data_IF_274660340464
#
_entry.id   IF_274660340464
#
_cell.length_a   1.000
_cell.length_b   1.000
_cell.length_c   1.000
_cell.angle_alpha   90.00
_cell.angle_beta   90.00
_cell.angle_gamma   90.00
#
_symmetry.space_group_name_H-M   'P 1'
#
loop_
_entity.id
_entity.type
_entity.pdbx_description
1 polymer ?
#
# COMPACT_ATOMS: atom_id res chain seq x y z
N UNK A 1 -12.62 0.85 7.82
CA UNK A 1 -12.24 -0.46 7.29
C UNK A 1 -13.25 -1.34 7.50
N UNK A 2 -13.62 -2.75 6.96
CA UNK A 2 -14.08 -3.44 7.22
C UNK A 2 -12.94 -4.94 7.65
N UNK A 3 -12.59 -4.71 8.79
CA UNK A 3 -11.51 -6.00 9.91
C UNK A 3 -12.33 -7.07 9.53
N UNK A 4 -12.20 -8.13 8.89
CA UNK A 4 -12.28 -9.84 9.32
C UNK A 4 -12.21 -9.96 10.97
N UNK A 5 -12.61 -10.80 11.65
CA UNK A 5 -12.60 -11.52 12.80
C UNK A 5 -10.92 -11.98 13.24
N UNK A 6 -10.51 -12.51 11.82
CA UNK A 6 -8.74 -12.66 11.92
C UNK A 6 -8.19 -11.12 12.04
N UNK A 7 -8.66 -10.23 11.36
CA UNK A 7 -8.01 -8.98 11.21
C UNK A 7 -8.24 -7.84 12.08
N UNK A 8 -9.52 -8.05 12.62
CA UNK A 8 -9.62 -7.63 14.12
C UNK A 8 -8.63 -8.12 15.61
N UNK A 9 -8.76 -9.15 15.50
CA UNK A 9 -7.69 -9.65 16.48
C UNK A 9 -6.73 -9.46 16.59
N UNK A 10 -5.95 -10.11 15.03
CA UNK A 10 -4.52 -9.65 14.90
C UNK A 10 -4.21 -7.95 15.49
N UNK A 11 -5.33 -6.57 14.99
CA UNK A 11 -4.64 -5.94 14.54
C UNK A 11 -5.03 -5.50 16.49
N UNK A 12 -5.63 -6.09 17.11
CA UNK A 12 -5.38 -5.78 19.02
C UNK A 12 -4.29 -6.61 19.32
N UNK A 13 -4.04 -7.32 19.08
CA UNK A 13 -2.49 -7.99 19.33
C UNK A 13 -1.03 -7.16 19.26
N UNK A 14 0.22 -8.16 20.29
CA UNK A 14 1.47 -7.30 20.53
C UNK A 14 2.15 -6.65 19.49
N UNK A 15 2.94 -5.91 19.42
CA UNK A 15 3.42 -5.53 18.13
C UNK A 15 4.73 -6.39 17.51
N UNK A 16 5.24 -7.71 18.33
CA UNK A 16 5.53 -8.48 17.52
C UNK A 16 4.52 -9.44 16.76
N UNK A 17 3.05 -9.76 16.98
CA UNK A 17 2.54 -10.89 16.25
C UNK A 17 1.78 -9.98 15.37
N UNK A 18 1.77 -8.45 15.49
CA UNK A 18 1.38 -7.97 14.16
C UNK A 18 2.47 -7.75 13.17
N UNK A 19 3.71 -7.61 13.75
CA UNK A 19 4.84 -7.89 12.57
C UNK A 19 5.15 -9.31 12.03
N UNK A 20 4.67 -10.29 12.47
CA UNK A 20 4.70 -11.65 11.51
C UNK A 20 3.19 -12.18 11.13
N UNK A 21 2.77 -11.41 10.85
CA UNK A 21 1.48 -11.36 10.06
C UNK A 21 1.68 -10.21 8.88
N UNK A 22 2.16 -9.05 9.02
CA UNK A 22 2.79 -8.13 8.58
C UNK A 22 3.74 -8.56 7.14
N UNK A 23 4.82 -9.26 7.72
CA UNK A 23 5.57 -9.60 7.03
C UNK A 23 5.01 -11.34 5.90
N UNK A 24 4.08 -12.14 6.82
CA UNK A 24 3.72 -12.55 6.25
C UNK A 24 2.62 -12.39 4.55
N UNK A 25 1.82 -10.99 5.09
CA UNK A 25 1.42 -10.38 4.13
C UNK A 25 2.37 -9.77 3.08
N UNK A 26 3.15 -9.31 3.08
CA UNK A 26 4.57 -9.10 2.47
C UNK A 26 4.93 -9.75 1.45
N UNK A 27 5.46 -11.45 2.32
CA UNK A 27 6.19 -12.19 1.47
C UNK A 27 4.82 -13.20 0.62
N UNK A 28 3.53 -13.00 0.50
CA UNK A 28 2.63 -13.58 -0.23
C UNK A 28 2.39 -15.07 0.33
N UNK A 29 2.85 -15.06 1.69
CA UNK A 29 2.67 -16.46 2.70
C UNK A 29 0.99 -15.89 3.12
N UNK A 30 0.40 -14.77 3.45
CA UNK A 30 -1.03 -14.19 3.71
C UNK A 30 -2.02 -13.79 2.52
N UNK A 31 -2.82 -13.75 2.42
CA UNK A 31 -3.75 -13.23 1.72
C UNK A 31 -4.51 -12.16 2.47
N UNK A 32 -4.55 -10.62 1.68
CA UNK A 32 -5.01 -9.72 2.97
C UNK A 32 -6.53 -9.77 2.88
N UNK A 33 -7.23 -10.65 1.86
CA UNK A 33 -8.75 -10.29 2.07
C UNK A 33 -9.16 -11.50 3.64
N UNK A 34 -8.11 -12.49 4.12
CA UNK A 34 -8.22 -12.60 5.08
C UNK A 34 -8.14 -11.90 6.27
N UNK A 35 -8.15 -10.54 6.14
CA UNK A 35 -7.89 -9.11 7.50
C UNK A 35 -8.74 -8.46 7.10
N UNK A 36 -8.98 -7.98 5.62
CA UNK A 36 -9.32 -6.75 5.53
C UNK A 36 -10.90 -7.48 4.20
N UNK A 37 -12.06 -7.78 5.17
CA UNK A 37 -13.08 -8.09 4.20
C UNK A 37 -13.66 -7.63 3.31
N UNK A 38 -13.90 -5.90 3.38
CA UNK A 38 -14.57 -5.18 2.08
C UNK A 38 -13.92 -4.08 1.93
N UNK A 39 -12.30 -4.14 1.99
CA UNK A 39 -11.76 -2.80 1.62
C UNK A 39 -11.14 -2.61 -0.37
N UNK A 40 -10.70 -1.52 -0.41
CA UNK A 40 -9.98 -1.55 -1.24
C UNK A 40 -8.77 -1.22 -1.27
N UNK A 41 -8.39 -0.79 -2.12
CA UNK A 41 -6.26 -0.65 -2.04
C UNK A 41 -5.78 -0.09 -1.18
N UNK A 42 -6.71 1.19 -0.23
CA UNK A 42 -6.03 2.21 0.54
C UNK A 42 -5.87 1.12 1.71
N UNK A 43 -7.22 0.22 2.47
CA UNK A 43 -7.16 -0.14 3.33
C UNK A 43 -6.67 -0.96 3.22
N UNK A 44 -6.18 -2.10 2.24
CA UNK A 44 -5.16 -3.13 2.20
C UNK A 44 -4.00 -2.49 2.87
N UNK A 45 -3.24 -1.85 2.14
CA UNK A 45 -2.06 -0.83 2.53
C UNK A 45 -2.03 -0.13 3.99
N UNK A 46 -3.18 0.52 4.32
CA UNK A 46 -2.88 0.60 5.49
C UNK A 46 -3.35 -0.29 6.62
N UNK A 47 -4.05 -1.20 6.59
CA UNK A 47 -3.62 -2.31 7.71
C UNK A 47 -1.94 -2.89 7.68
N UNK A 48 -1.36 -3.24 6.34
CA UNK A 48 0.05 -3.59 6.67
C UNK A 48 0.72 -2.44 7.18
N UNK A 49 0.44 -1.25 6.83
CA UNK A 49 1.29 0.04 7.50
C UNK A 49 1.05 0.17 8.99
N UNK A 50 -0.15 -0.45 9.34
CA UNK A 50 -0.16 -0.64 10.63
C UNK A 50 -0.27 -1.72 11.42
N UNK A 51 0.34 -2.77 11.21
CA UNK A 51 1.03 -4.00 11.67
C UNK A 51 2.31 -3.84 11.64
N UNK A 52 2.99 -3.01 10.96
CA UNK A 52 4.12 -2.98 10.71
C UNK A 52 4.87 -2.06 11.59
N UNK A 53 4.46 -0.86 12.23
CA UNK A 53 4.35 0.41 13.16
C UNK A 53 4.31 0.44 14.35
N UNK A 54 5.23 0.33 15.23
CA UNK A 54 4.96 0.26 16.68
C UNK A 54 4.60 1.71 16.91
N UNK A 55 5.20 3.33 15.79
CA UNK A 55 4.79 4.57 16.50
C UNK A 55 3.31 5.18 16.60
N UNK A 56 2.41 4.51 16.55
CA UNK A 56 1.23 5.14 16.55
C UNK A 56 1.04 5.98 15.48
N UNK A 57 1.19 6.12 14.36
CA UNK A 57 1.08 6.82 13.54
C UNK A 57 -0.39 6.39 12.70
N UNK A 58 -0.76 5.26 12.75
CA UNK A 58 -2.26 4.73 12.49
C UNK A 58 -2.57 4.16 13.83
N UNK A 59 -3.82 4.59 14.50
CA UNK A 59 -4.24 4.21 15.34
C UNK A 59 -5.37 3.26 15.11
N UNK A 60 -5.59 2.50 16.14
CA UNK A 60 -6.69 1.50 16.27
C UNK A 60 -7.98 1.66 15.69
N UNK A 61 -8.36 2.82 16.12
CA UNK A 61 -9.74 3.41 16.33
C UNK A 61 -9.49 3.81 14.62
N UNK A 62 -8.29 4.73 14.05
CA UNK A 62 -8.52 4.89 12.54
C UNK A 62 -8.42 3.71 11.49
N UNK A 63 -8.51 2.62 11.72
CA UNK A 63 -8.42 1.67 10.94
C UNK A 63 -10.11 1.31 10.97
N UNK A 64 -10.93 1.29 12.60
CA UNK A 64 -11.93 1.64 12.00
C UNK A 64 -13.29 2.05 11.41
N UNK A 65 -12.10 3.61 11.54
CA UNK A 65 -13.22 5.36 11.48
C UNK A 65 -12.64 5.76 10.06
N UNK A 66 -11.79 4.96 9.03
CA UNK A 66 -11.19 5.44 7.94
C UNK A 66 -11.27 4.54 7.10
N UNK A 67 -12.02 4.70 5.82
CA UNK A 67 -12.18 4.00 4.80
C UNK A 67 -12.04 4.19 3.78
N UNK A 68 -11.37 3.48 2.50
CA UNK A 68 -10.94 3.81 0.79
C UNK A 68 -10.12 4.78 0.91
N UNK A 69 -10.45 5.84 -0.23
CA UNK A 69 -9.67 6.89 -0.30
C UNK A 69 -9.31 8.02 0.58
N UNK A 70 -10.14 7.88 1.39
CA UNK A 70 -10.26 8.69 3.16
C UNK A 70 -9.12 8.16 3.65
N UNK A 71 -8.30 7.64 3.29
CA UNK A 71 -7.11 6.98 4.32
C UNK A 71 -5.36 8.02 2.93
N UNK A 72 -6.35 8.53 1.99
CA UNK A 72 -4.97 9.39 1.35
C UNK A 72 -4.58 10.52 1.68
N UNK A 73 -5.11 11.57 2.89
CA UNK A 73 -4.69 12.76 3.40
C UNK A 73 -3.81 12.13 4.75
N UNK A 74 -4.46 10.47 5.24
CA UNK A 74 -3.83 10.25 6.15
C UNK A 74 -2.12 9.50 5.99
N UNK A 75 -2.12 9.09 4.76
CA UNK A 75 -0.87 8.42 3.59
C UNK A 75 0.04 9.72 3.41
N UNK A 76 -0.77 10.98 3.15
CA UNK A 76 0.16 11.65 2.81
C UNK A 76 1.26 12.09 1.85
N UNK A 77 0.82 11.34 0.53
CA UNK A 77 1.68 10.90 -0.65
C UNK A 77 2.29 12.39 -1.16
N UNK A 78 1.28 13.45 -0.95
CA UNK A 78 1.63 14.60 -1.97
C UNK A 78 3.26 15.50 -0.67
N UNK A 79 3.04 15.12 0.16
CA UNK A 79 4.36 15.79 1.27
C UNK A 79 5.56 14.53 1.08
N UNK A 80 5.10 13.50 0.42
CA UNK A 80 6.09 12.35 0.40
C UNK A 80 7.22 12.93 -1.31
N UNK A 81 7.94 11.12 -1.15
CA UNK A 81 8.73 11.49 -2.37
C UNK A 81 8.44 11.04 -3.53
N UNK A 82 8.72 11.40 -4.68
CA UNK A 82 8.28 10.94 -5.80
C UNK A 82 9.88 9.42 -6.51
N UNK A 83 8.69 8.62 -6.81
CA UNK A 83 9.71 7.33 -7.46
C UNK A 83 10.19 7.83 -8.47
N UNK A 84 11.93 7.60 -9.01
CA UNK A 84 12.30 8.05 -10.20
C UNK A 84 12.49 6.57 -10.76
N UNK A 85 11.77 5.31 -10.30
CA UNK A 85 12.08 4.32 -11.44
C UNK A 85 13.26 3.40 -11.10
N UNK A 86 14.22 4.05 -10.57
CA UNK A 86 15.60 3.31 -10.20
C UNK A 86 15.61 3.26 -8.82
N UNK A 87 15.67 4.27 -7.60
CA UNK A 87 15.88 3.73 -6.57
C UNK A 87 14.94 2.62 -5.60
N UNK A 88 15.32 1.93 -4.85
CA UNK A 88 15.02 0.94 -4.02
C UNK A 88 13.84 1.64 -3.62
N UNK A 89 12.93 1.01 -3.54
CA UNK A 89 11.96 1.29 -2.70
C UNK A 89 11.68 0.31 -1.25
N UNK A 90 11.92 1.26 0.11
CA UNK A 90 12.22 0.43 1.37
C UNK A 90 10.46 -0.39 1.46
N UNK A 91 11.04 -1.60 2.03
CA UNK A 91 10.09 -2.52 2.61
C UNK A 91 9.27 -2.13 3.46
N UNK A 92 7.75 -2.05 3.15
CA UNK A 92 6.21 -1.47 4.02
C UNK A 92 6.09 -0.09 3.44
N UNK A 93 6.81 0.60 2.82
CA UNK A 93 6.16 1.82 2.09
C UNK A 93 5.42 1.61 1.97
N UNK A 94 4.45 2.37 2.15
CA UNK A 94 2.80 2.91 1.15
C UNK A 94 3.32 3.29 0.08
N UNK A 95 2.75 2.87 -0.83
CA UNK A 95 3.21 3.44 -2.40
C UNK A 95 1.61 4.26 -3.04
N UNK A 96 1.31 5.57 -3.58
CA UNK A 96 0.26 5.62 -4.22
C UNK A 96 0.87 6.32 -5.92
N UNK A 97 -0.45 5.94 -6.13
CA UNK A 97 -0.37 5.79 -7.38
C UNK A 97 -1.27 6.83 -8.34
N UNK A 98 -0.35 8.55 -8.52
CA UNK A 98 -1.16 9.66 -9.01
C UNK A 98 -1.23 10.24 -10.34
N UNK A 99 -2.37 10.60 -11.02
CA UNK A 99 -2.93 10.98 -12.28
C UNK A 99 -3.18 12.18 -12.06
N UNK A 100 -2.84 13.45 -13.03
CA UNK A 100 -3.66 14.52 -12.53
C UNK A 100 -3.27 15.23 -10.96
N UNK A 101 -2.90 15.05 -10.49
CA UNK A 101 -2.25 15.07 -8.95
C UNK A 101 -3.45 14.46 -7.77
N UNK A 102 -4.15 13.27 -8.60
CA UNK A 102 -4.88 12.46 -7.94
C UNK A 102 -4.65 11.67 -7.26
N UNK A 103 -4.30 10.46 -6.30
CA UNK A 103 -4.08 9.45 -6.46
C UNK A 103 -5.19 8.68 -5.65
N UNK A 104 -4.98 8.04 -7.09
CA UNK A 104 -6.01 6.64 -7.61
C UNK A 104 -6.31 5.54 -7.22
N UNK A 105 -4.90 5.51 -6.74
CA UNK A 105 -4.41 3.45 -6.05
C UNK A 105 -3.44 3.42 -5.36
N UNK A 106 -3.29 3.08 -4.52
CA UNK A 106 -2.43 2.78 -3.03
C UNK A 106 -1.87 0.91 -3.30
N UNK A 107 -0.64 1.21 -2.44
CA UNK A 107 -0.16 -0.14 -2.24
C UNK A 107 1.17 -0.24 -1.55
N UNK A 108 1.50 -1.39 -1.13
CA UNK A 108 2.66 -1.70 -0.17
C UNK A 108 3.74 -2.05 -1.00
N UNK A 109 4.94 -1.48 -0.53
CA UNK A 109 6.28 -1.92 -0.81
C UNK A 109 6.50 -3.30 -0.58
N UNK A 110 7.07 -4.12 -1.08
CA UNK A 110 7.76 -5.51 -0.57
C UNK A 110 9.53 -4.90 -0.54
N UNK A 111 10.07 -4.22 -0.87
CA UNK A 111 11.45 -4.02 -0.79
C UNK A 111 11.55 -3.83 -2.52
N UNK A 112 13.02 -3.12 -3.03
CA UNK A 112 13.38 -2.74 -4.08
C UNK A 112 12.21 -2.28 -5.23
N UNK A 113 11.84 -2.95 -6.03
CA UNK A 113 10.94 -2.12 -6.76
C UNK A 113 9.11 -2.87 -6.86
N UNK A 114 9.32 -3.73 -5.87
CA UNK A 114 8.24 -4.48 -6.27
C UNK A 114 7.46 -4.04 -4.80
N UNK A 115 5.74 -4.30 -5.26
CA UNK A 115 4.88 -3.99 -4.30
C UNK A 115 3.85 -5.45 -4.58
N UNK A 116 2.68 -5.15 -3.17
CA UNK A 116 1.74 -6.06 -3.34
C UNK A 116 0.49 -4.89 -3.23
N UNK A 117 -0.85 -4.84 -3.94
CA UNK A 117 -1.93 -4.27 -4.07
C UNK A 117 -3.05 -5.74 -4.28
N UNK A 118 -4.33 -4.47 -3.98
CA UNK A 118 -5.82 -5.10 -4.93
C UNK A 118 -6.59 -4.52 -5.31
N UNK A 119 -6.97 -4.47 -6.56
CA UNK A 119 -7.88 -3.77 -7.46
C UNK A 119 -7.01 -2.82 -8.38
N UNK A 120 -5.88 -2.93 -8.67
CA UNK A 120 -5.13 -2.01 -9.25
C UNK A 120 -4.84 -2.33 -10.66
N UNK A 121 -5.42 -3.49 -11.43
CA UNK A 121 -5.14 -3.54 -12.51
C UNK A 121 -3.75 -4.38 -12.96
N UNK A 122 -3.02 -3.68 -13.82
CA UNK A 122 -1.43 -4.19 -13.96
C UNK A 122 -0.60 -3.62 -13.16
N UNK A 123 -1.11 -2.86 -12.15
CA UNK A 123 -0.76 -2.03 -10.63
C UNK A 123 -0.79 -3.34 -9.35
N UNK A 124 -1.52 -4.05 -9.54
CA UNK A 124 -1.55 -5.00 -8.52
C UNK A 124 -2.96 -5.81 -8.32
N UNK A 125 -3.50 -6.60 -9.30
CA UNK A 125 -5.13 -7.09 -8.93
C UNK A 125 -5.63 -8.03 -8.29
N UNK A 126 -4.47 -8.50 -7.24
CA UNK A 126 -4.77 -9.75 -6.20
C UNK A 126 -3.13 -9.93 -5.11
N UNK A 127 -3.38 -9.66 -3.66
CA UNK A 127 -2.95 -9.42 -3.24
C UNK A 127 -1.75 -10.35 -3.08
N UNK A 128 -1.72 -11.80 -3.27
CA UNK A 128 -0.49 -13.37 -3.71
C UNK A 128 0.36 -12.99 -3.96
N UNK A 129 0.34 -12.03 -5.45
CA UNK A 129 1.37 -12.04 -6.22
C UNK A 129 1.98 -10.34 -6.36
N UNK A 130 3.11 -10.44 -5.66
CA UNK A 130 3.51 -8.89 -6.08
C UNK A 130 4.16 -8.61 -7.34
N UNK A 131 3.88 -7.01 -7.61
CA UNK A 131 3.87 -6.66 -9.12
C UNK A 131 5.37 -5.90 -9.08
N UNK A 132 6.43 -5.84 -9.79
CA UNK A 132 7.89 -5.54 -9.95
C UNK A 132 7.05 -4.04 -11.03
N UNK A 133 7.30 -2.54 -10.07
CA UNK A 133 7.02 -1.40 -10.87
C UNK A 133 7.94 -1.39 -12.21
N UNK A 134 9.23 -1.69 -11.95
CA UNK A 134 10.50 -1.53 -13.09
C UNK A 134 10.16 -2.10 -14.56
N UNK A 135 9.27 -3.33 -14.24
CA UNK A 135 8.75 -3.98 -15.87
C UNK A 135 7.08 -3.59 -15.72
N UNK A 136 6.46 -2.76 -15.00
CA UNK A 136 4.98 -3.18 -15.75
C UNK A 136 4.97 -1.30 -16.01
N UNK A 137 5.89 -0.49 -15.54
CA UNK A 137 5.78 1.08 -16.16
C UNK A 137 6.86 1.21 -16.54
N UNK A 138 5.87 1.93 -18.01
CA UNK A 138 7.47 2.85 -18.58
C UNK A 138 7.67 3.92 -18.39
N UNK A 139 8.84 4.22 -18.54
CA UNK A 139 9.35 5.84 -17.88
C UNK A 139 8.74 7.05 -18.97
N UNK A 140 8.23 8.03 -18.56
CA UNK A 140 7.53 9.01 -19.51
C UNK A 140 8.78 9.59 -19.67
N UNK A 141 8.98 10.60 -20.66
CA UNK A 141 9.80 11.50 -21.54
C UNK A 141 9.34 12.96 -20.19
N UNK A 142 8.26 13.29 -20.49
CA UNK A 142 7.82 14.25 -19.74
C UNK A 142 7.92 13.98 -18.23
N UNK A 143 8.64 13.36 -17.77
CA UNK A 143 8.50 12.89 -16.19
C UNK A 143 7.47 12.14 -15.83
N UNK A 144 7.47 10.98 -14.44
CA UNK A 144 6.88 9.91 -14.32
C UNK A 144 6.95 8.75 -15.40
N UNK A 145 5.68 8.42 -15.56
CA UNK A 145 5.29 6.78 -16.28
C UNK A 145 4.23 7.12 -16.79
N UNK A 146 4.15 6.39 -18.14
CA UNK A 146 2.86 5.73 -18.48
C UNK A 146 2.19 4.57 -18.12
N UNK A 147 0.86 4.80 -17.64
CA UNK A 147 0.00 3.78 -17.76
C UNK A 147 -0.98 4.24 -18.13
N UNK A 148 -2.07 3.08 -18.21
CA UNK A 148 -3.30 3.12 -19.21
C UNK A 148 -3.49 4.39 -19.76
N UNK A 149 -2.19 4.83 -21.16
CA UNK A 149 -2.24 5.76 -21.91
C UNK A 149 -2.55 7.08 -21.20
N UNK A 150 -2.18 7.62 -19.68
CA UNK A 150 -2.15 8.78 -18.99
C UNK A 150 -0.65 8.50 -18.40
N UNK A 151 -0.50 9.73 -18.29
CA UNK A 151 0.87 10.02 -17.34
C UNK A 151 0.81 9.86 -16.23
N UNK A 152 1.14 8.69 -14.95
CA UNK A 152 1.23 9.01 -13.66
C UNK A 152 2.71 8.90 -12.98
N UNK A 153 2.49 9.64 -11.90
CA UNK A 153 3.42 9.44 -10.62
C UNK A 153 3.59 8.47 -9.81
N UNK A 154 4.32 7.80 -9.10
CA UNK A 154 4.75 6.99 -8.01
C UNK A 154 5.13 7.81 -6.97
N UNK A 155 4.09 7.61 -5.73
CA UNK A 155 4.28 8.53 -4.48
C UNK A 155 5.29 7.77 -3.41
N UNK A 156 5.48 8.09 -2.64
CA UNK A 156 6.26 7.07 -1.76
C UNK A 156 6.04 7.97 -0.01
N UNK A 157 4.96 7.54 0.12
CA UNK A 157 4.46 8.08 1.42
C UNK A 157 5.56 7.70 2.96
N UNK A 158 5.74 9.39 3.80
CA UNK A 158 7.16 9.21 4.43
C UNK A 158 5.89 8.66 5.82
N UNK A 159 5.14 8.58 5.45
CA UNK A 159 4.33 7.52 7.07
C UNK A 159 4.16 5.88 6.64
#
# INVERSE_FOLDING_TARGET
>A
MQLSQLGGHVAQSGFAERQKHAQALMFGMADINEYVSGGVCYDAAAYVRYLLRGDAMISPGALLDTIGQHWRTRFNFETGGEWDGRASIPAGTAVGFSRGGTVFHAAIAVGGSRIRAINGGRLGSGWMYAVDLARVLEPDAAGGFTYDRANIKVLLSRL
#
